data_IF_080903832052
#
_entry.id   IF_080903832052
#
_cell.length_a   1.000
_cell.length_b   1.000
_cell.length_c   1.000
_cell.angle_alpha   90.00
_cell.angle_beta   90.00
_cell.angle_gamma   90.00
#
_symmetry.space_group_name_H-M   'P 1'
#
loop_
_entity.id
_entity.type
_entity.pdbx_description
1 polymer ?
#
# COMPACT_ATOMS: atom_id res chain seq x y z
N UNK A 1 6.33 13.26 21.51
CA UNK A 1 7.70 12.91 21.11
C UNK A 1 8.56 14.44 20.47
N UNK A 2 7.86 15.15 20.41
CA UNK A 2 8.78 15.91 20.53
C UNK A 2 9.25 16.82 18.79
N UNK A 3 8.73 15.84 17.88
CA UNK A 3 8.89 16.24 16.57
C UNK A 3 7.94 17.70 16.19
N UNK A 4 8.63 18.46 15.36
CA UNK A 4 7.98 19.51 15.05
C UNK A 4 7.14 19.15 13.18
N UNK A 5 6.10 18.95 13.43
CA UNK A 5 4.92 18.03 12.34
C UNK A 5 5.45 19.13 11.04
N UNK A 6 6.02 19.94 10.91
CA UNK A 6 6.48 20.72 9.51
C UNK A 6 7.98 20.22 9.31
N UNK A 7 8.69 20.06 10.50
CA UNK A 7 10.12 19.70 9.94
C UNK A 7 9.96 17.83 9.69
N UNK A 8 8.84 16.85 10.25
CA UNK A 8 8.15 15.74 9.94
C UNK A 8 8.28 15.39 8.05
N UNK A 9 7.07 16.65 7.70
CA UNK A 9 6.82 16.86 6.79
C UNK A 9 8.04 17.15 5.61
N UNK A 10 8.69 17.55 6.10
CA UNK A 10 9.90 18.00 4.95
C UNK A 10 10.88 17.15 4.92
N UNK A 11 11.00 15.94 6.18
CA UNK A 11 12.12 14.56 6.15
C UNK A 11 11.17 14.03 5.14
N UNK A 12 9.78 13.78 5.65
CA UNK A 12 9.00 12.92 4.63
C UNK A 12 9.51 12.68 3.19
N UNK A 13 9.00 14.14 2.79
CA UNK A 13 8.85 14.47 1.02
C UNK A 13 10.21 13.59 0.49
N UNK A 14 11.70 14.06 1.36
CA UNK A 14 12.65 13.71 1.15
C UNK A 14 13.05 12.45 0.65
N UNK A 15 12.90 11.61 2.08
CA UNK A 15 12.84 10.18 2.47
C UNK A 15 12.02 9.40 1.86
N UNK A 16 10.85 9.79 0.99
CA UNK A 16 10.24 9.26 0.63
C UNK A 16 10.64 8.60 -1.06
N UNK A 17 11.86 9.22 -1.77
CA UNK A 17 12.57 9.34 -2.88
C UNK A 17 13.73 8.42 -2.57
N UNK A 18 14.20 8.19 -1.17
CA UNK A 18 15.37 7.49 -1.22
C UNK A 18 14.67 6.09 -1.12
N UNK A 19 13.30 6.13 -0.10
CA UNK A 19 12.76 4.93 0.28
C UNK A 19 12.33 4.17 -1.26
N UNK A 20 12.03 5.01 -1.85
CA UNK A 20 11.58 4.41 -3.54
C UNK A 20 12.82 3.60 -3.70
N UNK A 21 13.81 3.71 -3.97
CA UNK A 21 15.14 3.28 -4.15
C UNK A 21 15.02 2.23 -3.73
N UNK A 22 15.44 2.21 -2.17
CA UNK A 22 15.65 1.26 -1.52
C UNK A 22 14.44 0.32 -1.45
N UNK A 23 13.67 0.55 -1.43
CA UNK A 23 12.14 -0.75 -1.72
C UNK A 23 12.66 -1.58 -2.40
N UNK A 24 13.49 -1.31 -3.70
CA UNK A 24 13.44 -2.22 -4.68
C UNK A 24 14.49 -3.20 -4.53
N UNK A 25 14.84 -2.99 -2.97
CA UNK A 25 15.88 -4.24 -2.75
C UNK A 25 15.41 -4.53 -1.54
N UNK A 26 13.95 -4.61 -1.22
CA UNK A 26 13.67 -4.50 0.27
C UNK A 26 12.59 -6.18 -0.15
N UNK A 27 12.75 -6.97 1.12
CA UNK A 27 12.34 -7.83 0.66
C UNK A 27 10.86 -7.18 0.95
N UNK A 28 9.34 -8.27 0.68
CA UNK A 28 8.32 -7.68 0.62
C UNK A 28 7.64 -7.80 1.77
N UNK A 29 7.92 -8.67 2.92
CA UNK A 29 7.42 -8.24 3.98
C UNK A 29 8.29 -7.19 5.20
N UNK A 30 8.65 -6.53 4.50
CA UNK A 30 9.83 -5.71 5.28
C UNK A 30 9.06 -4.16 4.83
N UNK A 31 8.61 -3.92 3.53
CA UNK A 31 7.92 -2.92 3.04
C UNK A 31 6.87 -2.96 3.56
N UNK A 32 5.88 -4.38 3.60
CA UNK A 32 4.28 -4.97 4.34
C UNK A 32 4.54 -4.25 5.65
N UNK A 33 5.88 -4.55 6.55
CA UNK A 33 6.03 -3.60 8.21
C UNK A 33 6.29 -2.41 8.13
N UNK A 34 6.81 -1.96 6.80
CA UNK A 34 7.27 -0.13 6.77
C UNK A 34 5.53 0.25 6.69
N UNK A 35 5.39 -0.54 5.83
CA UNK A 35 3.85 0.72 5.59
C UNK A 35 3.04 0.25 6.74
N UNK A 36 3.16 -0.55 7.52
CA UNK A 36 2.12 0.00 9.10
C UNK A 36 2.64 0.66 9.80
N UNK A 37 4.09 0.82 9.77
CA UNK A 37 4.83 1.43 11.10
C UNK A 37 4.28 3.32 10.32
N UNK A 38 4.42 3.59 9.25
CA UNK A 38 3.98 4.49 8.21
C UNK A 38 2.51 5.05 8.71
N UNK A 39 2.09 3.96 8.84
CA UNK A 39 0.00 4.33 8.57
C UNK A 39 -0.05 4.73 10.00
N UNK A 40 0.70 3.84 10.97
CA UNK A 40 0.12 4.44 12.81
C UNK A 40 0.66 5.45 13.33
N UNK A 41 2.25 5.72 12.83
CA UNK A 41 2.94 6.90 12.92
C UNK A 41 2.48 8.25 12.64
N UNK A 42 2.04 8.14 11.59
CA UNK A 42 2.04 9.32 10.45
C UNK A 42 1.10 9.52 9.84
N UNK A 43 0.15 8.71 9.69
CA UNK A 43 -1.13 9.12 8.60
C UNK A 43 -2.76 8.53 9.86
N UNK A 44 -2.04 8.05 10.94
CA UNK A 44 -2.75 7.53 12.01
C UNK A 44 -4.02 6.32 11.49
N UNK A 45 -3.92 4.75 12.28
CA UNK A 45 -5.00 3.83 11.71
C UNK A 45 -6.30 3.92 11.60
N UNK A 46 -6.74 5.84 12.10
CA UNK A 46 -8.14 6.13 11.79
C UNK A 46 -8.14 6.91 10.61
N UNK A 47 -6.89 6.62 9.65
CA UNK A 47 -7.28 7.55 8.58
C UNK A 47 -8.22 7.95 8.16
N UNK A 48 -9.13 8.66 7.84
CA UNK A 48 -10.26 8.40 7.14
C UNK A 48 -10.53 8.50 5.38
N UNK A 49 -9.42 8.64 4.82
CA UNK A 49 -9.19 8.32 3.41
C UNK A 49 -8.68 7.13 3.18
N UNK A 50 -8.20 6.53 3.91
CA UNK A 50 -7.90 5.00 3.75
C UNK A 50 -8.88 4.07 4.18
N UNK A 51 -9.69 4.72 4.87
CA UNK A 51 -10.93 3.62 5.84
C UNK A 51 -11.98 3.96 4.17
N UNK A 52 -11.89 4.98 4.01
CA UNK A 52 -13.08 5.08 2.58
C UNK A 52 -12.49 4.48 1.52
N UNK A 53 -11.24 4.36 1.29
CA UNK A 53 -11.16 3.83 0.14
C UNK A 53 -11.41 2.26 0.13
N UNK A 54 -10.67 1.60 1.53
CA UNK A 54 -10.77 0.08 1.88
C UNK A 54 -12.88 -0.23 1.72
N UNK A 55 -13.48 0.79 1.99
CA UNK A 55 -14.81 0.74 2.17
C UNK A 55 -15.52 0.40 0.84
N UNK A 56 -14.80 1.26 -0.10
CA UNK A 56 -15.24 1.13 -1.70
C UNK A 56 -14.76 0.14 -2.16
N UNK A 57 -13.58 -0.41 -2.09
CA UNK A 57 -12.99 -1.13 -2.75
C UNK A 57 -13.74 -2.82 -2.59
N UNK A 58 -14.05 -2.77 -1.03
CA UNK A 58 -14.94 -3.76 -0.55
C UNK A 58 -16.31 -3.85 -0.86
N UNK A 59 -16.62 -2.71 -1.00
CA UNK A 59 -18.35 -2.90 -1.49
C UNK A 59 -17.84 -3.16 -3.28
N UNK A 60 -17.26 -3.11 -3.68
CA UNK A 60 -17.00 -3.32 -4.95
C UNK A 60 -17.02 -4.52 -5.79
N UNK A 61 -16.22 -5.42 -4.52
CA UNK A 61 -16.00 -6.51 -4.79
C UNK A 61 -15.06 -6.34 -5.67
N UNK A 62 -13.61 -5.81 -5.36
CA UNK A 62 -12.62 -5.70 -6.37
C UNK A 62 -11.34 -6.50 -6.11
N UNK A 63 -11.45 -6.80 -4.49
CA UNK A 63 -10.77 -7.84 -3.69
C UNK A 63 -11.11 -9.01 -3.44
N UNK A 64 -12.15 -9.78 -3.72
CA UNK A 64 -13.30 -10.62 -3.56
C UNK A 64 -12.55 -12.14 -3.99
N UNK A 65 -12.46 -11.98 -4.72
CA UNK A 65 -11.43 -13.39 -5.45
C UNK A 65 -10.53 -12.76 -6.89
N UNK A 66 -9.35 -12.71 -6.39
CA UNK A 66 -7.98 -12.22 -7.23
C UNK A 66 -7.23 -13.48 -7.76
N UNK A 67 -6.57 -13.18 -8.44
CA UNK A 67 -5.30 -14.23 -8.58
C UNK A 67 -4.35 -13.93 -7.65
N UNK A 68 -3.68 -15.18 -6.57
CA UNK A 68 -2.70 -15.04 -6.31
C UNK A 68 -1.59 -15.72 -6.37
N UNK A 69 -0.16 -15.45 -6.44
CA UNK A 69 0.81 -16.18 -6.63
C UNK A 69 1.87 -16.60 -5.34
N UNK A 70 2.15 -17.62 -5.71
CA UNK A 70 2.63 -18.45 -4.64
C UNK A 70 4.45 -18.17 -4.77
N UNK A 71 5.00 -18.59 -3.72
CA UNK A 71 6.60 -18.59 -3.66
C UNK A 71 7.74 -19.24 -5.27
N UNK A 72 6.22 -20.31 -5.47
CA UNK A 72 6.64 -20.52 -6.48
C UNK A 72 6.22 -20.47 -7.75
N UNK A 73 5.72 -19.32 -7.96
CA UNK A 73 4.82 -19.05 -8.96
C UNK A 73 3.61 -19.25 -9.68
N UNK A 74 2.93 -20.07 -8.73
CA UNK A 74 1.98 -20.54 -9.39
C UNK A 74 0.96 -19.75 -8.62
N UNK A 75 -0.04 -19.25 -9.68
CA UNK A 75 -0.93 -18.94 -9.24
C UNK A 75 -2.60 -19.30 -8.75
N UNK A 76 -3.06 -18.93 -8.47
CA UNK A 76 -4.94 -19.46 -7.99
C UNK A 76 -5.51 -17.93 -7.70
N UNK A 77 -7.12 -18.74 -7.71
CA UNK A 77 -7.77 -17.57 -7.03
C UNK A 77 -8.11 -17.33 -5.60
N UNK A 78 -7.81 -16.34 -4.73
CA UNK A 78 -8.08 -16.67 -3.67
C UNK A 78 -9.04 -15.07 -3.42
N UNK A 79 -9.31 -14.92 -1.94
CA UNK A 79 -9.56 -13.51 -1.28
C UNK A 79 -8.50 -13.01 -1.06
N UNK A 80 -8.73 -11.69 -1.33
CA UNK A 80 -7.21 -10.70 -1.53
C UNK A 80 -6.74 -10.57 0.40
N UNK A 81 -5.73 -10.62 0.65
CA UNK A 81 -5.43 -10.47 1.92
C UNK A 81 -5.73 -8.60 2.59
N UNK A 82 -5.82 -8.02 1.20
CA UNK A 82 -5.87 -6.97 1.58
C UNK A 82 -7.48 -6.33 2.04
N UNK A 83 -8.62 -7.34 1.84
CA UNK A 83 -9.82 -7.73 2.60
C UNK A 83 -10.08 -7.48 4.15
N UNK A 84 -9.16 -7.97 4.49
CA UNK A 84 -9.29 -8.35 6.32
C UNK A 84 -9.15 -6.96 6.54
N UNK A 85 -8.54 -5.83 6.22
CA UNK A 85 -9.09 -4.52 6.77
C UNK A 85 -7.99 -3.52 6.48
N UNK A 86 -8.50 -2.26 7.00
CA UNK A 86 -8.10 -0.78 6.12
C UNK A 86 -6.13 -1.27 6.22
N UNK A 87 -6.05 -1.23 7.49
CA UNK A 87 -4.64 -1.63 7.53
C UNK A 87 -3.59 -2.66 6.94
N UNK A 88 -4.31 -3.55 6.54
CA UNK A 88 -3.68 -4.84 5.78
C UNK A 88 -3.94 -4.51 3.92
N UNK A 89 -4.93 -3.60 4.11
CA UNK A 89 -5.39 -3.33 2.21
C UNK A 89 -4.36 -1.95 1.97
N UNK A 90 -3.91 -0.87 3.09
CA UNK A 90 -2.97 -0.42 2.85
C UNK A 90 -1.52 -0.65 2.25
N UNK A 91 -1.39 -1.72 2.98
CA UNK A 91 0.10 -2.22 3.12
C UNK A 91 0.54 -3.54 1.83
N UNK A 92 -0.55 -3.75 1.66
CA UNK A 92 -0.60 -5.02 0.41
C UNK A 92 -0.56 -3.67 -0.72
N UNK A 93 -1.07 -2.47 -1.29
CA UNK A 93 -1.78 -1.82 -1.87
C UNK A 93 0.12 -0.91 -1.93
N UNK A 94 0.69 -0.61 -1.08
CA UNK A 94 1.95 -0.65 -1.16
C UNK A 94 3.12 -1.22 -1.42
N UNK A 95 2.63 -2.81 -0.97
CA UNK A 95 3.58 -3.19 -2.20
C UNK A 95 3.65 -3.71 -3.43
N UNK A 96 2.42 -3.35 -3.99
CA UNK A 96 2.14 -3.19 -5.22
C UNK A 96 2.45 -1.97 -5.88
N UNK A 97 2.35 -1.25 -5.57
CA UNK A 97 2.85 0.11 -5.89
C UNK A 97 4.56 0.37 -5.76
N UNK A 98 4.94 -0.22 -4.94
CA UNK A 98 6.64 0.03 -4.57
C UNK A 98 7.53 -0.76 -5.50
N UNK A 99 6.94 -2.40 -4.95
CA UNK A 99 7.06 -3.53 -5.89
C UNK A 99 6.55 -4.19 -6.72
N UNK A 100 6.00 -5.76 -5.49
CA UNK A 100 5.19 -6.91 -5.86
C UNK A 100 4.82 -7.22 -5.19
N UNK A 101 3.11 -7.71 -5.03
CA UNK A 101 2.41 -8.14 -4.71
C UNK A 101 2.41 -9.68 -5.25
N UNK A 102 1.70 -10.56 -3.56
CA UNK A 102 1.36 -11.66 -3.70
C UNK A 102 0.61 -12.14 -4.81
N UNK A 103 -0.89 -10.75 -4.26
CA UNK A 103 -2.31 -10.89 -5.00
C UNK A 103 -2.19 -9.75 -5.83
N UNK A 104 -3.10 -10.27 -6.94
CA UNK A 104 -3.59 -9.01 -8.02
C UNK A 104 -4.33 -7.99 -7.58
N UNK A 105 -4.12 -6.67 -7.92
CA UNK A 105 -2.78 -6.80 -8.86
C UNK A 105 -1.47 -6.60 -7.99
N UNK A 106 -0.68 -7.17 -8.78
CA UNK A 106 0.93 -7.40 -8.81
C UNK A 106 1.38 -6.18 -8.19
N UNK A 107 1.39 -5.27 -9.18
CA UNK A 107 2.41 -4.46 -9.79
C UNK A 107 1.83 -2.84 -9.72
N UNK A 108 2.53 -1.81 -9.38
CA UNK A 108 2.02 -0.47 -9.57
C UNK A 108 0.85 -0.03 -10.92
N UNK A 109 1.19 -0.58 -12.28
CA UNK A 109 0.19 -0.54 -13.29
C UNK A 109 -1.16 -1.19 -13.44
N UNK A 110 -0.82 -2.51 -12.58
CA UNK A 110 -1.93 -3.03 -12.20
C UNK A 110 -3.07 -2.84 -11.29
N UNK A 111 -2.25 -1.81 -10.05
CA UNK A 111 -3.04 -1.44 -9.00
C UNK A 111 -3.76 0.16 -9.89
N UNK A 112 -2.77 0.71 -11.03
CA UNK A 112 -3.91 1.91 -11.23
C UNK A 112 -4.69 1.56 -11.70
N UNK A 113 -4.98 0.19 -13.09
CA UNK A 113 -6.38 -0.15 -13.64
C UNK A 113 -6.90 -0.73 -13.19
N UNK A 114 -6.72 -1.01 -11.75
CA UNK A 114 -7.80 -2.24 -11.18
C UNK A 114 -8.58 -1.23 -9.95
N UNK A 115 -7.51 -0.45 -9.43
CA UNK A 115 -8.18 0.44 -8.42
C UNK A 115 -7.39 1.77 -8.14
N UNK A 116 -8.13 2.33 -8.97
CA UNK A 116 -7.38 3.73 -9.31
C UNK A 116 -7.51 4.95 -8.07
N UNK A 117 -8.51 4.70 -7.51
CA UNK A 117 -9.02 5.61 -6.29
C UNK A 117 -7.68 5.63 -5.48
N UNK A 118 -7.28 3.88 -5.11
CA UNK A 118 -6.39 3.74 -3.41
C UNK A 118 -4.98 4.42 -4.54
N UNK A 119 -4.71 3.96 -5.70
CA UNK A 119 -3.49 4.32 -6.56
C UNK A 119 -3.43 6.44 -6.15
N UNK A 120 -4.03 6.41 -6.54
CA UNK A 120 -4.33 7.65 -6.31
C UNK A 120 -3.96 8.17 -5.19
N UNK A 121 -5.26 8.00 -4.12
CA UNK A 121 -4.07 8.14 -2.62
C UNK A 121 -3.02 7.74 -2.33
N UNK A 122 -2.21 6.34 -2.43
CA UNK A 122 -1.11 6.09 -2.18
C UNK A 122 0.34 7.34 -3.25
N UNK A 123 -0.10 7.92 -4.03
CA UNK A 123 0.67 8.89 -4.31
C UNK A 123 0.31 10.23 -4.13
N UNK A 124 -0.05 10.45 -3.28
CA UNK A 124 -0.48 11.70 -2.03
C UNK A 124 -0.30 11.01 -1.63
N UNK A 125 -0.26 10.40 -0.79
CA UNK A 125 0.25 9.82 0.57
C UNK A 125 1.51 9.45 0.75
N UNK A 126 2.28 9.17 0.05
CA UNK A 126 3.58 8.41 -0.33
C UNK A 126 4.77 9.88 -0.85
N UNK A 127 4.04 10.47 -1.34
CA UNK A 127 4.56 11.86 -2.08
C UNK A 127 5.12 11.05 -2.99
N UNK A 128 4.81 10.38 -4.08
CA UNK A 128 5.50 10.10 -5.31
C UNK A 128 5.14 10.71 -5.86
N UNK A 129 5.87 10.98 -7.31
CA UNK A 129 5.51 11.70 -8.61
C UNK A 129 4.73 10.92 -9.48
#
# INVERSE_FOLDING_TARGET
>A
NGRDPAMAKGVEFTNVRIFEAETRRMPNFALHELAHAFHDRVLGFENAQIEAAYQKAKAAGLYDRVQRQDSEGRKRLDRAYALTNAKEYFAECTEAFFTKNDFFPFTKDELKKHDPEMFDLLTRLWGAP
#
